data_IF_969614079383
#
_entry.id   IF_969614079383
#
_cell.length_a   1.000
_cell.length_b   1.000
_cell.length_c   1.000
_cell.angle_alpha   90.00
_cell.angle_beta   90.00
_cell.angle_gamma   90.00
#
_symmetry.space_group_name_H-M   'P 1'
#
loop_
_entity.id
_entity.type
_entity.pdbx_description
1 polymer ?
#
# COMPACT_ATOMS: atom_id res chain seq x y z
N UNK A 1 46.73 -24.86 43.72
CA UNK A 1 46.34 -26.15 43.48
C UNK A 1 44.76 -25.91 42.91
N UNK A 2 44.43 -26.69 42.12
CA UNK A 2 43.04 -26.83 41.37
C UNK A 2 42.50 -25.56 41.05
N UNK A 3 42.75 -25.37 39.85
CA UNK A 3 41.97 -25.49 38.18
C UNK A 3 40.40 -25.81 38.04
N UNK A 4 39.53 -25.21 37.76
CA UNK A 4 38.46 -24.74 35.85
C UNK A 4 37.41 -25.63 36.50
N UNK A 5 36.04 -25.25 35.55
CA UNK A 5 36.22 -24.67 34.66
C UNK A 5 35.12 -23.31 34.33
N UNK A 6 35.10 -22.75 33.62
CA UNK A 6 34.27 -22.76 32.01
C UNK A 6 33.64 -23.16 31.87
N UNK A 7 32.24 -22.53 32.05
CA UNK A 7 30.74 -23.12 30.74
C UNK A 7 30.48 -22.45 29.99
N UNK A 8 30.89 -22.57 28.94
CA UNK A 8 30.56 -22.49 27.69
C UNK A 8 28.91 -22.69 27.31
N UNK A 9 28.22 -21.61 27.68
CA UNK A 9 26.76 -21.14 26.62
C UNK A 9 26.97 -21.79 25.31
N UNK A 10 26.24 -22.61 24.78
CA UNK A 10 26.24 -22.88 23.73
C UNK A 10 25.09 -22.40 22.81
N UNK A 11 25.22 -21.07 21.99
CA UNK A 11 24.20 -20.04 21.59
C UNK A 11 24.01 -21.54 19.71
N UNK A 12 23.07 -22.64 20.09
CA UNK A 12 22.76 -22.77 19.20
C UNK A 12 21.93 -22.25 18.34
N UNK A 13 22.48 -21.90 16.97
CA UNK A 13 21.30 -21.01 16.02
C UNK A 13 20.83 -22.15 15.03
N UNK A 14 19.55 -22.97 15.49
CA UNK A 14 19.30 -23.70 14.43
C UNK A 14 18.53 -23.09 13.49
N UNK A 15 18.87 -23.39 12.22
CA UNK A 15 17.60 -23.31 10.92
C UNK A 15 16.67 -24.26 11.29
N UNK A 16 15.64 -24.00 11.78
CA UNK A 16 14.28 -24.94 11.53
C UNK A 16 13.12 -24.48 10.53
N UNK A 17 13.14 -25.92 9.97
CA UNK A 17 12.43 -25.53 8.62
C UNK A 17 10.63 -25.84 9.45
N UNK A 18 9.91 -25.90 9.88
CA UNK A 18 8.56 -26.07 10.52
C UNK A 18 7.46 -25.56 9.66
N UNK A 19 6.80 -26.68 9.55
CA UNK A 19 5.68 -26.64 9.13
C UNK A 19 4.50 -25.52 9.83
N UNK A 20 3.36 -24.44 9.12
CA UNK A 20 2.80 -23.75 9.87
C UNK A 20 1.42 -24.56 9.98
N UNK A 21 0.92 -24.32 11.45
CA UNK A 21 -0.41 -24.67 11.63
C UNK A 21 -0.76 -23.97 12.35
N UNK A 22 -2.11 -23.29 11.64
CA UNK A 22 -3.08 -22.01 12.23
C UNK A 22 -3.91 -22.32 13.49
N UNK A 23 -4.01 -22.15 14.20
CA UNK A 23 -5.48 -21.83 15.38
C UNK A 23 -5.31 -20.58 15.38
N UNK A 24 -6.88 -20.64 15.89
CA UNK A 24 -7.85 -18.84 15.77
C UNK A 24 -7.26 -18.12 17.50
N UNK A 25 -7.71 -16.99 17.41
CA UNK A 25 -6.93 -16.46 18.71
C UNK A 25 -7.79 -17.28 19.89
N UNK A 26 -7.61 -17.60 20.99
CA UNK A 26 -8.32 -17.29 22.23
C UNK A 26 -7.37 -16.55 23.52
N UNK A 27 -7.81 -15.67 23.98
CA UNK A 27 -7.24 -14.91 25.25
C UNK A 27 -7.14 -15.71 26.41
N UNK A 28 -5.67 -15.44 26.64
CA UNK A 28 -5.53 -16.25 28.00
C UNK A 28 -4.55 -15.59 28.70
N UNK A 29 -5.16 -14.78 29.87
CA UNK A 29 -3.98 -14.16 31.01
C UNK A 29 -3.00 -15.09 30.98
N UNK A 30 -1.77 -14.21 31.17
CA UNK A 30 -0.26 -14.84 31.75
C UNK A 30 -0.91 -15.20 33.06
N UNK A 31 -0.28 -16.51 33.25
CA UNK A 31 0.81 -16.60 34.61
C UNK A 31 1.64 -17.84 34.44
N UNK A 32 2.67 -17.49 35.06
CA UNK A 32 3.82 -18.33 35.19
C UNK A 32 4.66 -19.46 34.63
N UNK A 33 5.91 -19.16 35.03
CA UNK A 33 7.21 -19.62 34.99
C UNK A 33 7.75 -19.28 33.45
N UNK A 34 9.21 -18.69 33.09
CA UNK A 34 10.14 -18.14 32.28
C UNK A 34 10.56 -19.70 31.55
N UNK A 35 9.86 -19.66 30.60
CA UNK A 35 10.42 -19.83 29.08
C UNK A 35 11.14 -18.74 28.10
N UNK A 36 12.38 -18.96 28.50
CA UNK A 36 13.63 -17.81 28.52
C UNK A 36 13.07 -16.89 27.13
N UNK A 37 12.89 -16.09 26.56
CA UNK A 37 12.43 -15.49 25.98
C UNK A 37 13.45 -15.43 24.73
N UNK A 38 12.28 -16.31 23.50
CA UNK A 38 13.28 -16.85 22.20
C UNK A 38 13.21 -16.02 21.13
N UNK A 39 13.70 -15.25 20.50
CA UNK A 39 13.59 -14.31 19.25
C UNK A 39 14.13 -15.56 18.22
N UNK A 40 13.42 -15.25 16.94
CA UNK A 40 13.64 -16.34 15.94
C UNK A 40 13.18 -15.23 14.55
N UNK A 41 14.32 -15.44 13.60
CA UNK A 41 13.73 -14.72 12.48
C UNK A 41 14.01 -15.80 10.78
N UNK A 42 13.11 -15.41 9.92
CA UNK A 42 12.84 -16.48 8.62
C UNK A 42 13.18 -15.00 7.80
N UNK A 43 14.11 -15.58 6.95
CA UNK A 43 14.55 -14.35 5.82
C UNK A 43 13.74 -15.22 4.46
N UNK A 44 12.73 -14.75 4.36
CA UNK A 44 12.01 -15.73 3.09
C UNK A 44 13.05 -15.52 1.77
N UNK A 45 12.67 -16.39 0.74
CA UNK A 45 13.98 -16.83 -0.36
C UNK A 45 13.60 -15.55 -1.66
N UNK A 46 12.30 -15.10 -1.56
CA UNK A 46 11.91 -13.86 -2.27
C UNK A 46 11.65 -12.69 -1.45
N UNK A 47 13.19 -11.93 -1.18
CA UNK A 47 12.75 -10.85 -0.10
C UNK A 47 11.68 -9.73 -0.73
N UNK A 48 11.23 -9.58 -2.02
CA UNK A 48 10.76 -8.80 -2.33
C UNK A 48 9.05 -8.69 -2.03
N UNK A 49 8.80 -10.25 -1.15
CA UNK A 49 7.49 -10.27 -0.75
C UNK A 49 7.82 -9.93 0.43
N UNK A 50 8.31 -9.30 0.99
CA UNK A 50 8.33 -8.77 2.49
C UNK A 50 8.55 -6.88 2.36
N UNK A 51 8.70 -6.66 0.89
CA UNK A 51 9.13 -5.18 0.51
C UNK A 51 8.54 -4.22 1.47
N UNK A 52 8.55 -3.51 2.49
CA UNK A 52 7.94 -2.71 3.11
C UNK A 52 8.40 -1.03 2.87
N UNK A 53 8.05 -0.50 2.33
CA UNK A 53 8.46 1.58 2.21
C UNK A 53 7.00 2.01 2.10
N UNK A 54 8.17 3.33 2.93
CA UNK A 54 7.02 4.83 2.29
C UNK A 54 8.35 5.83 1.71
N UNK A 55 7.45 6.47 1.24
CA UNK A 55 8.84 7.76 0.47
C UNK A 55 9.19 8.47 1.10
N UNK A 56 9.00 8.34 2.76
CA UNK A 56 10.17 9.20 3.77
C UNK A 56 11.56 8.00 3.72
N UNK A 57 11.51 7.14 3.19
CA UNK A 57 12.73 6.35 3.23
C UNK A 57 13.88 6.07 2.35
N UNK A 58 14.00 6.68 1.35
CA UNK A 58 13.94 7.24 0.32
C UNK A 58 14.41 8.22 -0.29
N UNK A 59 15.23 8.48 -1.30
CA UNK A 59 15.55 9.54 -2.19
C UNK A 59 15.15 9.34 -3.42
N UNK A 60 14.53 10.55 -4.10
CA UNK A 60 13.79 10.19 -5.42
C UNK A 60 14.82 10.85 -6.10
N UNK A 61 15.54 10.53 -7.01
CA UNK A 61 16.19 10.65 -7.66
C UNK A 61 16.30 11.55 -9.31
N UNK A 62 14.46 11.24 -9.42
CA UNK A 62 13.98 11.77 -10.34
C UNK A 62 12.87 12.26 -10.33
N UNK A 63 12.59 13.28 -9.58
CA UNK A 63 11.34 13.88 -9.08
C UNK A 63 10.45 14.60 -9.93
N UNK A 64 9.54 15.11 -9.92
CA UNK A 64 8.35 16.12 -10.66
C UNK A 64 9.30 17.64 -10.11
N UNK A 65 9.35 18.19 -11.35
CA UNK A 65 9.85 19.69 -11.54
C UNK A 65 9.44 20.46 -10.46
N UNK A 66 10.38 20.38 -9.68
CA UNK A 66 9.75 21.89 -7.76
C UNK A 66 9.21 22.38 -8.44
N UNK A 67 9.28 23.32 -9.04
CA UNK A 67 8.71 24.56 -9.56
C UNK A 67 7.46 24.28 -10.32
N UNK A 68 7.31 23.44 -11.23
CA UNK A 68 5.94 23.13 -11.26
C UNK A 68 4.82 22.59 -10.50
N UNK A 69 5.39 22.06 -9.45
CA UNK A 69 4.78 21.36 -8.41
C UNK A 69 4.43 22.31 -7.34
N UNK A 70 5.04 22.98 -6.56
CA UNK A 70 4.73 24.35 -5.84
C UNK A 70 3.98 25.10 -6.60
N UNK A 71 3.94 25.66 -7.64
CA UNK A 71 3.20 26.64 -8.51
C UNK A 71 1.52 25.90 -8.31
N UNK A 72 1.44 24.76 -8.79
CA UNK A 72 0.15 23.98 -9.11
C UNK A 72 -0.37 23.19 -7.50
N UNK A 73 0.03 23.16 -6.54
CA UNK A 73 -0.57 22.15 -5.44
C UNK A 73 -1.05 23.78 -4.73
N UNK A 74 -2.02 23.08 -3.99
CA UNK A 74 -3.14 23.66 -3.01
C UNK A 74 -2.80 22.90 -1.81
N UNK A 75 -2.52 23.47 -0.88
CA UNK A 75 -2.04 23.02 0.77
C UNK A 75 -3.32 23.49 1.61
N UNK A 76 -3.60 24.88 1.32
CA UNK A 76 -4.55 25.43 2.47
C UNK A 76 -5.97 25.82 2.45
N UNK A 77 -6.66 24.60 1.13
CA UNK A 77 -7.86 24.76 1.39
C UNK A 77 -9.15 25.52 2.35
N UNK A 78 -8.70 24.31 3.55
CA UNK A 78 -9.44 24.73 4.52
C UNK A 78 -9.17 25.60 5.42
N UNK A 79 -7.84 26.09 5.47
CA UNK A 79 -7.53 27.06 6.09
C UNK A 79 -7.84 28.68 5.79
N UNK A 80 -8.17 28.71 4.00
CA UNK A 80 -8.66 29.81 2.97
C UNK A 80 -10.35 29.72 3.29
N UNK A 81 -10.89 28.69 3.56
CA UNK A 81 -12.38 28.07 3.79
C UNK A 81 -13.02 28.70 5.28
N UNK A 82 -11.99 28.87 5.90
CA UNK A 82 -12.34 29.06 7.01
C UNK A 82 -11.99 30.72 7.72
N UNK A 83 -11.70 31.12 6.69
CA UNK A 83 -11.26 32.84 7.10
C UNK A 83 -9.84 32.74 8.08
N UNK A 84 -8.98 31.98 8.33
CA UNK A 84 -7.44 32.39 9.05
C UNK A 84 -7.96 31.94 10.73
N UNK A 85 -9.33 31.94 10.78
CA UNK A 85 -9.27 31.58 12.14
C UNK A 85 -10.36 30.09 12.60
N UNK A 86 -9.94 28.82 13.18
CA UNK A 86 -10.46 28.03 13.76
C UNK A 86 -9.65 27.40 14.52
N UNK A 87 -10.88 27.03 15.67
CA UNK A 87 -9.92 26.26 17.34
C UNK A 87 -9.32 24.57 16.45
N UNK A 88 -8.01 24.58 17.54
CA UNK A 88 -7.15 23.33 17.08
C UNK A 88 -7.77 22.37 16.43
N UNK A 89 -9.32 21.95 17.63
CA UNK A 89 -9.95 20.68 17.92
C UNK A 89 -11.04 20.67 16.64
N UNK A 90 -11.76 21.96 16.27
CA UNK A 90 -12.71 21.94 14.88
C UNK A 90 -11.95 21.78 13.40
N UNK A 91 -10.55 21.91 13.62
CA UNK A 91 -9.75 22.20 12.61
C UNK A 91 -9.53 20.42 12.39
N UNK A 92 -9.11 19.96 13.49
CA UNK A 92 -9.15 18.24 13.51
C UNK A 92 -10.06 17.98 12.64
N UNK A 93 -11.13 17.68 12.83
CA UNK A 93 -12.46 17.17 12.66
C UNK A 93 -12.86 17.46 10.88
N UNK A 94 -12.97 18.52 11.47
CA UNK A 94 -13.48 19.35 9.58
C UNK A 94 -12.50 18.90 8.70
N UNK A 95 -10.76 18.70 9.25
CA UNK A 95 -10.02 17.77 8.07
C UNK A 95 -10.03 16.55 8.01
N UNK A 96 -10.36 15.88 8.89
CA UNK A 96 -10.35 14.75 8.93
C UNK A 96 -11.58 14.35 7.55
N UNK A 97 -12.56 14.98 8.09
CA UNK A 97 -13.81 14.99 7.18
C UNK A 97 -13.36 15.46 5.67
N UNK A 98 -13.19 16.19 5.03
CA UNK A 98 -12.08 17.40 4.15
C UNK A 98 -11.64 16.12 3.12
N UNK A 99 -10.50 15.45 4.13
CA UNK A 99 -9.50 14.22 3.78
C UNK A 99 -9.84 13.02 3.03
N UNK A 100 -11.05 12.68 3.71
CA UNK A 100 -11.89 11.49 3.43
C UNK A 100 -13.36 11.78 2.42
N UNK A 101 -13.19 13.10 2.10
CA UNK A 101 -13.98 13.62 1.14
C UNK A 101 -14.13 13.18 -0.65
N UNK A 102 -14.72 12.67 -1.20
CA UNK A 102 -14.28 12.53 -2.45
C UNK A 102 -13.26 13.96 -2.74
N UNK A 103 -14.06 15.32 -2.50
CA UNK A 103 -13.40 16.32 -3.37
C UNK A 103 -12.25 16.33 -2.57
N UNK A 104 -11.65 15.94 -1.12
CA UNK A 104 -10.12 15.99 -0.43
C UNK A 104 -9.28 14.70 -1.26
N UNK A 105 -10.14 13.75 -1.49
CA UNK A 105 -9.38 12.62 -1.89
C UNK A 105 -8.81 13.37 -3.11
N UNK A 106 -9.47 13.56 -4.23
CA UNK A 106 -9.46 14.20 -5.71
C UNK A 106 -8.30 15.40 -5.76
N UNK A 107 -8.24 16.13 -4.15
CA UNK A 107 -7.18 17.06 -3.89
C UNK A 107 -5.86 16.27 -3.46
N UNK A 108 -5.97 15.65 -3.10
CA UNK A 108 -4.96 14.44 -2.64
C UNK A 108 -4.21 14.61 -4.35
N UNK A 109 -4.94 13.27 -4.78
CA UNK A 109 -4.37 12.97 -6.51
C UNK A 109 -3.87 13.89 -7.02
N UNK A 110 -4.61 15.23 -7.08
CA UNK A 110 -3.89 16.24 -8.08
C UNK A 110 -2.77 16.96 -7.28
N UNK A 111 -2.37 16.76 -5.97
CA UNK A 111 -1.49 17.35 -5.70
C UNK A 111 -0.47 16.12 -5.71
N UNK A 112 -0.67 15.02 -5.66
CA UNK A 112 0.35 13.70 -5.77
C UNK A 112 0.82 13.85 -7.45
N UNK A 113 0.31 14.09 -7.97
CA UNK A 113 0.57 14.02 -9.70
C UNK A 113 1.22 15.64 -9.71
N UNK A 114 1.25 16.41 -9.33
CA UNK A 114 1.95 17.98 -9.06
C UNK A 114 2.34 18.69 -10.63
N UNK A 115 2.06 17.31 -11.95
CA UNK A 115 2.24 18.78 -12.79
C UNK A 115 1.43 18.75 -13.99
N UNK A 116 -0.18 18.80 -13.20
CA UNK A 116 -1.39 19.19 -13.84
C UNK A 116 -1.65 20.90 -13.72
N UNK A 117 -1.62 21.22 -14.93
CA UNK A 117 -1.95 22.76 -14.86
C UNK A 117 -3.45 23.13 -13.75
N UNK A 118 -3.52 23.71 -12.92
CA UNK A 118 -5.39 24.35 -12.42
C UNK A 118 -6.05 25.02 -13.92
N UNK A 119 -7.31 24.40 -13.80
CA UNK A 119 -8.16 25.10 -14.66
C UNK A 119 -9.35 25.76 -14.32
N UNK A 120 -8.90 27.45 -14.31
CA UNK A 120 -9.73 28.42 -14.04
C UNK A 120 -11.09 28.87 -14.56
N UNK A 121 -12.42 29.35 -13.96
CA UNK A 121 -13.24 30.14 -14.70
C UNK A 121 -12.53 30.79 -15.89
N UNK A 122 -13.17 31.23 -16.87
CA UNK A 122 -13.41 32.20 -17.70
C UNK A 122 -12.99 33.70 -17.22
N UNK A 123 -11.95 34.40 -17.16
CA UNK A 123 -12.09 35.41 -17.02
C UNK A 123 -11.43 35.85 -14.99
N UNK A 124 -11.28 34.72 -14.53
CA UNK A 124 -10.58 35.06 -13.66
C UNK A 124 -9.41 35.12 -13.65
N UNK A 125 -8.45 35.72 -12.69
CA UNK A 125 -7.28 36.18 -12.34
C UNK A 125 -7.37 36.07 -10.73
N UNK A 126 -6.33 35.09 -10.68
CA UNK A 126 -5.68 34.38 -9.40
C UNK A 126 -4.92 35.29 -8.68
N UNK A 127 -3.87 36.00 -9.38
CA UNK A 127 -3.38 37.74 -8.96
C UNK A 127 -4.25 38.54 -8.53
N UNK A 128 -4.91 38.78 -9.30
CA UNK A 128 -6.17 39.94 -8.55
C UNK A 128 -6.86 39.59 -7.56
N UNK A 129 -7.32 38.30 -7.44
CA UNK A 129 -7.84 37.54 -6.11
C UNK A 129 -6.76 38.34 -4.98
N UNK A 130 -5.76 37.54 -4.89
CA UNK A 130 -4.59 37.52 -3.91
C UNK A 130 -4.47 38.99 -3.59
N UNK A 131 -4.38 39.82 -4.37
CA UNK A 131 -4.41 41.30 -4.00
C UNK A 131 -5.42 41.65 -3.30
N UNK A 132 -6.97 41.81 -3.51
CA UNK A 132 -7.85 41.80 -3.22
C UNK A 132 -8.00 40.73 -1.65
N UNK A 133 -7.83 40.11 -2.09
CA UNK A 133 -7.61 39.34 -0.60
C UNK A 133 -6.52 39.89 0.50
N UNK A 134 -4.92 40.57 0.08
CA UNK A 134 -4.41 40.94 0.34
C UNK A 134 -4.38 42.26 1.68
N UNK A 135 -5.45 43.12 0.66
CA UNK A 135 -5.60 44.24 0.85
C UNK A 135 -7.31 44.38 2.03
N UNK A 136 -7.43 43.16 1.77
CA UNK A 136 -9.15 43.04 2.84
C UNK A 136 -8.81 42.72 4.36
N UNK A 137 -8.75 43.04 5.43
CA UNK A 137 -9.00 42.89 7.04
C UNK A 137 -9.41 41.41 6.77
N UNK A 138 -8.71 40.32 7.36
CA UNK A 138 -9.42 38.99 7.58
C UNK A 138 -10.68 38.78 8.21
N UNK A 139 -11.19 39.76 9.30
CA UNK A 139 -11.88 39.08 10.48
C UNK A 139 -13.02 39.76 9.87
N UNK A 140 -13.20 40.44 8.97
CA UNK A 140 -14.44 41.24 7.97
C UNK A 140 -15.25 40.46 7.45
N UNK A 141 -16.29 40.66 7.29
CA UNK A 141 -17.40 39.79 6.40
C UNK A 141 -17.26 40.17 5.01
N UNK A 142 -16.78 41.13 4.60
CA UNK A 142 -15.64 40.94 3.00
C UNK A 142 -14.22 40.08 2.72
N UNK A 143 -13.87 40.65 3.88
CA UNK A 143 -12.38 39.13 3.89
C UNK A 143 -12.91 37.87 4.41
N UNK A 144 -13.76 37.70 5.21
CA UNK A 144 -14.17 36.20 5.00
C UNK A 144 -14.68 35.28 3.75
N UNK A 145 -15.27 36.54 3.26
CA UNK A 145 -16.10 35.91 1.68
C UNK A 145 -15.09 35.71 0.67
N UNK A 146 -13.83 36.67 0.45
CA UNK A 146 -13.21 36.68 -0.46
C UNK A 146 -12.19 35.43 -0.07
N UNK A 147 -11.82 35.22 1.33
CA UNK A 147 -10.70 34.08 1.20
C UNK A 147 -12.11 32.76 1.00
N UNK A 148 -12.91 32.49 1.30
CA UNK A 148 -14.20 31.50 0.82
C UNK A 148 -14.40 31.25 -0.89
N UNK A 149 -14.30 32.00 -0.83
CA UNK A 149 -14.10 32.24 -2.67
C UNK A 149 -13.22 31.68 -3.27
N UNK A 150 -11.74 32.47 -2.71
CA UNK A 150 -10.72 31.97 -3.64
C UNK A 150 -10.52 30.69 -2.79
N UNK A 151 -10.43 29.66 -1.87
CA UNK A 151 -10.76 28.75 -1.87
C UNK A 151 -11.31 27.88 -2.36
N UNK A 152 -12.93 28.22 -2.57
CA UNK A 152 -13.78 27.27 -3.07
C UNK A 152 -12.92 27.33 -4.70
N UNK A 153 -12.99 28.49 -5.12
CA UNK A 153 -12.22 28.48 -6.94
C UNK A 153 -10.80 27.83 -7.35
N UNK A 154 -10.22 28.14 -5.97
CA UNK A 154 -8.67 27.07 -6.24
C UNK A 154 -9.28 25.43 -6.33
N UNK A 155 -9.85 24.66 -5.40
CA UNK A 155 -10.27 23.75 -5.24
C UNK A 155 -10.92 23.51 -6.73
N UNK A 156 -11.71 23.70 -7.53
CA UNK A 156 -12.79 23.75 -8.24
C UNK A 156 -11.69 23.60 -9.69
N UNK A 157 -10.65 24.64 -9.95
CA UNK A 157 -10.03 24.54 -10.76
C UNK A 157 -8.75 23.38 -10.77
N UNK A 158 -8.70 22.69 -9.95
CA UNK A 158 -7.71 21.69 -9.49
C UNK A 158 -8.34 20.27 -9.69
N UNK A 159 -9.53 20.19 -9.37
CA UNK A 159 -10.53 19.15 -9.81
C UNK A 159 -10.91 19.29 -11.09
N UNK A 160 -11.38 20.10 -11.90
CA UNK A 160 -11.70 20.55 -13.03
C UNK A 160 -10.24 19.85 -14.12
N UNK A 161 -9.25 20.35 -13.65
CA UNK A 161 -7.78 19.43 -14.05
C UNK A 161 -8.14 18.33 -14.28
N UNK A 162 -7.91 17.40 -12.85
CA UNK A 162 -8.73 15.92 -13.31
C UNK A 162 -10.19 15.78 -14.34
N UNK A 163 -10.94 16.52 -14.49
CA UNK A 163 -11.49 16.20 -15.20
C UNK A 163 -11.37 16.39 -16.83
N UNK A 164 -10.45 17.45 -16.98
CA UNK A 164 -9.84 17.57 -18.10
C UNK A 164 -8.73 16.51 -18.54
N UNK A 165 -8.35 15.87 -17.57
CA UNK A 165 -7.39 14.50 -18.12
C UNK A 165 -7.96 13.62 -17.68
N UNK A 166 -9.38 13.09 -17.62
CA UNK A 166 -10.21 11.79 -18.10
C UNK A 166 -10.19 10.77 -16.71
N UNK A 167 -9.45 11.50 -15.57
CA UNK A 167 -9.10 10.96 -14.31
C UNK A 167 -10.73 10.42 -13.76
N UNK A 168 -11.57 12.02 -13.51
CA UNK A 168 -13.03 11.82 -12.98
C UNK A 168 -13.95 12.57 -14.07
N UNK A 169 -14.97 12.27 -13.70
CA UNK A 169 -16.32 12.90 -14.33
C UNK A 169 -17.31 13.70 -13.89
N UNK A 170 -17.69 14.77 -14.13
CA UNK A 170 -17.84 15.95 -13.46
C UNK A 170 -18.70 15.46 -12.37
N UNK A 171 -19.79 14.84 -12.98
CA UNK A 171 -21.02 14.05 -12.38
C UNK A 171 -20.67 13.10 -10.47
N UNK A 172 -19.10 12.96 -10.81
CA UNK A 172 -18.91 11.98 -9.85
C UNK A 172 -18.49 12.91 -8.25
N UNK A 173 -18.14 13.61 -8.50
CA UNK A 173 -17.88 15.15 -7.84
C UNK A 173 -18.86 15.92 -7.02
N UNK A 174 -19.13 15.37 -5.69
CA UNK A 174 -20.05 15.75 -4.77
C UNK A 174 -19.61 15.81 -3.31
N UNK A 175 -20.26 16.12 -2.61
CA UNK A 175 -20.01 16.57 -1.09
C UNK A 175 -20.09 15.26 -0.22
N UNK A 176 -20.11 13.80 -0.76
CA UNK A 176 -19.96 12.75 -0.56
C UNK A 176 -18.63 12.23 -0.06
N UNK A 177 -18.44 11.09 0.64
CA UNK A 177 -17.43 10.17 1.24
C UNK A 177 -16.43 9.43 0.01
N UNK A 178 -15.17 9.63 -0.01
CA UNK A 178 -14.12 8.73 -0.83
C UNK A 178 -14.71 7.60 -0.26
N UNK A 179 -15.61 6.62 -1.19
CA UNK A 179 -15.57 5.05 -1.17
C UNK A 179 -14.25 4.17 -1.60
N UNK A 180 -14.16 2.92 -0.79
CA UNK A 180 -13.13 2.62 -2.08
C UNK A 180 -14.04 1.86 -3.45
N UNK A 181 -14.62 2.23 -3.37
CA UNK A 181 -15.46 2.25 -5.20
C UNK A 181 -14.86 3.22 -5.86
N UNK A 182 -15.03 4.41 -5.20
CA UNK A 182 -15.08 6.02 -5.81
C UNK A 182 -13.22 6.25 -6.37
N UNK A 183 -12.41 5.53 -5.02
CA UNK A 183 -10.86 5.63 -5.01
C UNK A 183 -10.45 4.47 -6.24
N UNK A 184 -11.16 3.20 -6.19
CA UNK A 184 -10.39 2.57 -6.87
C UNK A 184 -11.12 2.86 -8.61
N UNK A 185 -12.23 3.50 -9.08
CA UNK A 185 -12.91 4.07 -10.13
C UNK A 185 -11.55 4.97 -10.28
N UNK A 186 -11.14 6.00 -9.94
CA UNK A 186 -10.66 7.34 -10.16
C UNK A 186 -9.27 6.52 -10.41
N UNK A 187 -8.62 5.97 -9.65
CA UNK A 187 -7.23 5.05 -10.11
C UNK A 187 -7.23 3.87 -10.94
N UNK A 188 -8.51 3.37 -11.10
CA UNK A 188 -8.62 2.30 -12.77
C UNK A 188 -8.56 3.32 -13.69
N UNK A 189 -9.27 4.08 -14.02
CA UNK A 189 -9.01 5.41 -15.06
C UNK A 189 -7.40 5.92 -15.28
N UNK A 190 -6.42 5.93 -14.18
CA UNK A 190 -5.30 6.51 -14.61
C UNK A 190 -4.67 5.71 -15.00
N UNK A 191 -4.47 4.09 -14.34
CA UNK A 191 -3.83 3.38 -14.33
C UNK A 191 -4.05 2.11 -15.29
N UNK A 192 -5.43 1.94 -15.98
CA UNK A 192 -5.68 0.60 -16.21
C UNK A 192 -5.12 0.37 -18.05
N UNK A 193 -4.29 1.41 -18.65
CA UNK A 193 -3.53 0.92 -19.80
C UNK A 193 -2.19 0.05 -19.53
N UNK A 194 -1.93 0.98 -18.51
CA UNK A 194 -0.56 0.68 -17.87
C UNK A 194 -0.38 -1.09 -16.69
N UNK A 195 -1.70 -0.96 -15.93
CA UNK A 195 -1.82 -2.40 -15.75
C UNK A 195 -3.04 -2.43 -15.76
N UNK A 196 -3.51 -3.24 -16.71
CA UNK A 196 -5.18 -3.56 -17.11
C UNK A 196 -5.36 -4.78 -16.12
N UNK A 197 -7.08 -4.98 -16.00
CA UNK A 197 -6.91 -6.27 -14.98
C UNK A 197 -7.39 -7.31 -15.91
N UNK A 198 -6.48 -8.19 -15.10
CA UNK A 198 -6.78 -9.90 -15.62
C UNK A 198 -7.84 -10.78 -15.63
N UNK A 199 -8.94 -10.25 -14.91
CA UNK A 199 -9.99 -11.29 -14.94
C UNK A 199 -10.00 -12.10 -13.72
N UNK A 200 -8.68 -11.79 -12.92
CA UNK A 200 -8.83 -12.81 -12.10
C UNK A 200 -9.24 -12.99 -10.44
N UNK A 201 -10.28 -12.10 -10.43
CA UNK A 201 -10.55 -11.84 -9.00
C UNK A 201 -12.31 -12.23 -8.98
N UNK A 202 -12.75 -12.58 -8.31
CA UNK A 202 -14.38 -12.86 -8.06
C UNK A 202 -14.68 -12.56 -6.53
N UNK A 203 -15.07 -11.31 -6.42
CA UNK A 203 -15.71 -10.90 -4.86
C UNK A 203 -17.65 -11.06 -5.08
N UNK A 204 -17.97 -11.54 -3.73
CA UNK A 204 -19.05 -11.93 -3.06
C UNK A 204 -19.98 -10.62 -3.51
N UNK A 205 -19.23 -9.27 -3.30
CA UNK A 205 -20.03 -8.03 -3.10
C UNK A 205 -19.67 -6.78 -4.28
N UNK A 206 -19.46 -7.19 -5.26
CA UNK A 206 -18.65 -6.20 -6.15
C UNK A 206 -18.54 -6.79 -7.23
N UNK A 207 -19.42 -6.86 -8.47
CA UNK A 207 -18.25 -7.15 -10.23
C UNK A 207 -18.34 -5.52 -10.89
N UNK A 208 -17.75 -4.70 -10.02
CA UNK A 208 -17.13 -3.68 -10.66
C UNK A 208 -15.69 -3.80 -11.12
N UNK A 209 -15.27 -3.85 -12.80
CA UNK A 209 -13.96 -3.74 -12.76
C UNK A 209 -12.97 -2.96 -12.03
N UNK A 210 -12.90 -1.58 -11.85
CA UNK A 210 -12.30 -1.46 -10.86
C UNK A 210 -12.00 -1.76 -9.31
N UNK A 211 -12.63 -2.02 -9.11
CA UNK A 211 -12.57 -2.84 -7.33
C UNK A 211 -12.15 -3.61 -7.53
N UNK A 212 -12.39 -4.75 -8.51
CA UNK A 212 -11.72 -5.83 -8.77
C UNK A 212 -10.24 -5.94 -8.63
N UNK A 213 -10.35 -4.61 -10.29
CA UNK A 213 -8.52 -4.41 -10.53
C UNK A 213 -8.14 -4.02 -9.38
N UNK A 214 -8.31 -2.83 -8.14
CA UNK A 214 -7.56 -2.77 -7.03
C UNK A 214 -7.26 -3.87 -6.40
N UNK A 215 -7.81 -4.86 -6.27
CA UNK A 215 -8.02 -5.93 -5.42
C UNK A 215 -6.91 -6.93 -6.29
N UNK A 216 -7.25 -7.03 -7.55
CA UNK A 216 -5.82 -8.10 -8.09
C UNK A 216 -4.78 -6.94 -8.08
N UNK A 217 -4.40 -5.94 -8.32
CA UNK A 217 -2.70 -5.36 -8.13
C UNK A 217 -2.83 -5.38 -6.49
N UNK A 218 -3.84 -5.68 -5.69
CA UNK A 218 -3.38 -5.22 -4.17
C UNK A 218 -2.87 -4.06 -3.65
N UNK A 219 -3.80 -2.94 -4.32
CA UNK A 219 -3.93 -1.46 -3.54
C UNK A 219 -3.69 -1.40 -2.36
N UNK A 220 -3.27 -0.71 -1.49
CA UNK A 220 -3.53 -0.89 0.20
C UNK A 220 -4.78 -0.64 0.23
N UNK A 221 -5.30 -1.06 0.93
CA UNK A 221 -6.81 -0.87 1.90
C UNK A 221 -7.86 -1.46 1.00
N UNK A 222 -7.30 -2.11 -0.15
CA UNK A 222 -8.17 -3.02 -0.82
C UNK A 222 -7.96 -4.53 -0.48
N UNK A 223 -7.29 -4.89 0.78
CA UNK A 223 -7.73 -6.36 1.30
C UNK A 223 -9.47 -6.93 1.67
N UNK A 224 -9.52 -8.01 1.39
CA UNK A 224 -10.37 -8.64 1.03
C UNK A 224 -10.67 -9.72 2.66
N UNK A 225 -11.87 -9.38 3.21
CA UNK A 225 -12.46 -10.13 4.30
C UNK A 225 -12.81 -11.44 4.70
N UNK A 226 -11.81 -12.65 5.22
CA UNK A 226 -11.86 -13.55 4.80
C UNK A 226 -12.95 -14.64 4.58
N UNK A 227 -14.41 -13.91 4.54
CA UNK A 227 -15.67 -14.19 4.24
C UNK A 227 -16.00 -13.79 2.77
N UNK A 228 -14.86 -13.33 2.29
CA UNK A 228 -14.67 -12.98 0.79
C UNK A 228 -15.04 -11.50 -0.15
N UNK A 229 -15.95 -10.72 1.18
CA UNK A 229 -16.03 -9.10 0.46
C UNK A 229 -15.01 -8.08 0.64
N UNK A 230 -15.29 -7.41 -0.07
CA UNK A 230 -14.55 -5.83 0.21
C UNK A 230 -14.70 -4.61 0.66
N UNK A 231 -16.27 -4.59 1.13
CA UNK A 231 -17.02 -3.55 1.12
C UNK A 231 -17.04 -2.18 0.70
N UNK A 232 -17.05 -2.40 -0.73
CA UNK A 232 -16.92 -0.84 -2.01
C UNK A 232 -17.68 0.28 -1.47
N UNK A 233 -18.60 0.14 -0.79
CA UNK A 233 -19.16 1.47 -0.04
C UNK A 233 -18.50 2.31 0.92
N UNK A 234 -17.55 1.65 1.89
CA UNK A 234 -17.17 1.95 2.89
C UNK A 234 -15.71 2.87 2.56
N UNK A 235 -15.52 3.74 3.57
CA UNK A 235 -14.01 4.51 2.84
C UNK A 235 -12.75 3.73 2.89
N UNK A 236 -11.69 4.32 2.48
CA UNK A 236 -10.29 3.09 2.00
C UNK A 236 -10.17 3.31 3.28
N UNK A 237 -9.75 1.99 4.38
CA UNK A 237 -9.23 1.10 5.14
C UNK A 237 -8.25 0.33 4.92
N UNK A 238 -7.17 0.66 6.39
CA UNK A 238 -5.88 -0.15 5.98
C UNK A 238 -6.64 -1.68 6.61
N UNK A 239 -7.30 -1.74 7.44
CA UNK A 239 -8.05 -2.85 8.27
C UNK A 239 -9.12 -3.63 7.23
N UNK A 240 -9.26 -4.63 6.82
CA UNK A 240 -10.20 -5.72 5.97
C UNK A 240 -11.82 -5.83 7.16
N UNK A 241 -12.83 -5.41 6.53
CA UNK A 241 -13.91 -5.56 7.34
C UNK A 241 -14.81 -4.77 6.92
N UNK A 242 -16.73 -5.09 7.65
CA UNK A 242 -16.97 -3.92 7.11
C UNK A 242 -17.44 -2.68 8.07
N UNK A 243 -16.38 -2.39 9.04
CA UNK A 243 -16.64 -1.18 10.19
C UNK A 243 -15.97 -0.23 8.51
N UNK A 244 -16.64 1.19 8.91
CA UNK A 244 -16.22 2.27 8.11
C UNK A 244 -15.96 3.40 9.38
N UNK A 245 -14.30 3.38 9.38
CA UNK A 245 -14.06 4.57 10.45
C UNK A 245 -13.05 5.51 9.90
N UNK A 246 -12.65 7.07 10.36
CA UNK A 246 -12.18 8.01 9.83
C UNK A 246 -10.90 7.26 10.16
N UNK A 247 -9.89 6.60 9.10
CA UNK A 247 -8.86 7.07 9.76
C UNK A 247 -7.51 7.95 9.39
N UNK A 248 -6.66 8.42 9.98
CA UNK A 248 -5.88 9.63 10.44
C UNK A 248 -5.02 8.89 9.07
N UNK A 249 -5.05 9.96 8.04
CA UNK A 249 -4.02 9.89 6.52
C UNK A 249 -4.13 8.54 5.65
N UNK A 250 -5.75 8.42 5.52
CA UNK A 250 -6.06 7.23 4.72
C UNK A 250 -5.61 6.46 3.51
N UNK A 251 -4.99 7.71 2.87
CA UNK A 251 -4.16 7.63 1.69
C UNK A 251 -2.63 7.54 1.51
N UNK A 252 -2.41 8.04 2.64
CA UNK A 252 -0.63 8.10 2.64
C UNK A 252 0.04 6.58 2.25
N UNK A 253 -0.37 5.44 2.50
CA UNK A 253 0.10 3.98 2.25
C UNK A 253 -0.41 3.58 0.62
N UNK A 254 -1.37 4.25 0.25
CA UNK A 254 -2.00 3.95 -1.24
C UNK A 254 -0.97 5.09 -1.86
N UNK A 255 -0.69 6.12 -2.15
CA UNK A 255 0.12 7.01 -2.84
C UNK A 255 1.78 6.75 -2.36
N UNK A 256 1.92 6.18 -1.35
CA UNK A 256 3.29 5.47 -1.40
C UNK A 256 3.46 4.06 -2.43
N UNK A 257 2.52 3.11 -2.35
CA UNK A 257 2.59 2.61 -3.24
C UNK A 257 2.40 3.04 -4.28
N UNK A 258 1.58 3.84 -5.13
CA UNK A 258 1.60 4.64 -6.17
C UNK A 258 2.92 5.08 -7.10
N UNK A 259 3.37 5.16 -5.66
CA UNK A 259 5.07 6.25 -6.04
C UNK A 259 6.48 4.95 -6.52
N UNK A 260 6.28 4.54 -5.31
CA UNK A 260 7.16 3.49 -5.22
C UNK A 260 6.78 2.27 -6.00
N UNK A 261 5.77 1.76 -6.44
CA UNK A 261 5.57 0.19 -6.85
C UNK A 261 4.91 0.22 -8.26
N UNK A 262 4.14 1.51 -8.82
CA UNK A 262 3.12 1.60 -10.05
C UNK A 262 4.69 2.64 -10.59
N UNK A 263 3.74 3.16 -12.56
CA UNK A 263 4.61 4.04 -12.96
C UNK A 263 3.73 5.38 -12.47
N UNK A 264 4.32 5.48 -11.06
CA UNK A 264 3.98 6.73 -10.42
C UNK A 264 3.61 8.12 -10.67
N UNK A 265 5.09 8.14 -11.66
CA UNK A 265 5.47 9.52 -12.07
C UNK A 265 4.68 10.08 -13.48
N UNK A 266 3.60 11.10 -13.56
CA UNK A 266 3.06 11.49 -14.46
C UNK A 266 4.22 12.28 -15.63
N UNK A 267 4.55 11.75 -16.52
CA UNK A 267 5.01 12.67 -17.81
C UNK A 267 4.32 13.20 -19.07
N UNK A 268 4.94 13.67 -19.72
CA UNK A 268 4.18 13.84 -21.27
C UNK A 268 4.17 12.97 -22.03
N UNK A 269 4.68 11.91 -21.70
CA UNK A 269 4.58 10.54 -22.56
C UNK A 269 3.78 9.38 -21.97
N UNK A 270 3.24 9.52 -20.74
CA UNK A 270 2.71 8.98 -20.16
C UNK A 270 2.80 8.75 -18.39
N UNK A 271 3.28 7.09 -18.38
CA UNK A 271 3.79 7.02 -16.50
C UNK A 271 4.94 6.64 -16.35
N UNK A 272 5.57 6.94 -16.14
CA UNK A 272 6.98 6.31 -15.50
C UNK A 272 7.45 5.84 -14.05
N UNK A 273 8.10 4.91 -13.99
CA UNK A 273 8.86 5.29 -12.49
C UNK A 273 10.02 5.87 -11.81
N UNK A 274 9.75 6.05 -10.64
CA UNK A 274 10.11 7.30 -9.59
C UNK A 274 11.40 5.98 -9.77
N UNK A 275 12.93 6.45 -9.88
CA UNK A 275 14.32 6.23 -9.63
C UNK A 275 14.14 6.52 -8.01
N UNK A 276 14.85 5.97 -7.07
CA UNK A 276 14.62 5.58 -5.82
C UNK A 276 16.39 4.84 -5.56
N UNK A 277 16.65 5.71 -4.42
CA UNK A 277 17.42 5.08 -3.56
C UNK A 277 17.46 5.30 -2.33
N UNK A 278 17.19 4.01 -1.35
CA UNK A 278 17.53 3.64 -0.12
C UNK A 278 18.20 4.58 0.82
N UNK A 279 17.68 5.33 1.99
CA UNK A 279 18.43 6.43 2.20
C UNK A 279 19.39 5.92 3.52
N UNK A 280 20.51 6.44 4.26
CA UNK A 280 21.36 5.99 4.79
C UNK A 280 20.72 5.66 6.28
N UNK A 281 20.49 4.11 6.90
CA UNK A 281 20.33 3.64 8.05
C UNK A 281 18.91 3.09 7.92
N UNK A 282 18.02 3.50 6.61
CA UNK A 282 16.81 2.76 6.68
C UNK A 282 16.87 1.52 5.85
N UNK A 283 15.60 0.79 6.70
CA UNK A 283 15.42 -0.55 6.22
C UNK A 283 14.35 -1.24 5.77
N UNK A 284 14.17 -1.75 4.12
CA UNK A 284 13.16 -1.66 3.34
C UNK A 284 12.03 -2.57 3.60
N UNK A 285 12.19 -3.12 5.09
CA UNK A 285 10.99 -4.20 5.88
C UNK A 285 10.92 -3.97 7.16
N UNK A 286 9.91 -4.24 7.20
CA UNK A 286 9.27 -4.59 9.13
C UNK A 286 9.99 -5.34 9.01
N UNK A 287 10.26 -5.21 10.52
CA UNK A 287 10.89 -6.35 11.48
C UNK A 287 9.80 -7.66 12.17
N UNK A 288 8.42 -6.79 12.22
CA UNK A 288 7.44 -7.76 12.59
C UNK A 288 6.92 -8.61 11.73
N UNK A 289 7.53 -8.55 10.45
CA UNK A 289 7.46 -9.37 9.03
C UNK A 289 8.10 -10.42 9.19
N UNK A 290 9.34 -10.53 9.90
CA UNK A 290 10.66 -11.57 9.74
C UNK A 290 10.57 -12.15 11.32
N UNK A 291 9.96 -11.64 12.26
CA UNK A 291 10.82 -11.86 14.32
C UNK A 291 9.80 -12.83 14.32
N UNK A 292 9.91 -13.61 15.06
CA UNK A 292 8.85 -14.38 15.70
C UNK A 292 9.23 -14.42 17.15
N UNK A 293 8.81 -13.99 18.07
CA UNK A 293 9.21 -14.41 19.93
C UNK A 293 8.10 -15.46 20.33
N UNK A 294 9.16 -16.53 21.01
CA UNK A 294 8.53 -17.70 21.40
C UNK A 294 7.66 -18.14 20.23
N UNK A 295 8.52 -18.59 19.10
CA UNK A 295 7.77 -19.20 17.82
C UNK A 295 6.39 -18.54 17.17
N UNK A 296 6.13 -17.47 17.92
CA UNK A 296 4.53 -16.79 17.42
C UNK A 296 5.06 -15.34 16.27
N UNK A 297 4.15 -14.76 15.54
CA UNK A 297 5.07 -13.58 14.57
C UNK A 297 4.83 -12.78 15.53
N UNK A 298 5.76 -11.25 15.75
CA UNK A 298 6.44 -10.25 16.17
C UNK A 298 4.94 -9.34 15.92
N UNK A 299 4.25 -9.24 17.30
CA UNK A 299 3.55 -7.39 17.11
C UNK A 299 4.10 -6.86 16.63
N UNK A 300 3.30 -6.46 16.06
CA UNK A 300 4.04 -4.85 15.22
C UNK A 300 3.44 -3.32 15.96
N UNK A 301 2.88 -3.88 17.18
CA UNK A 301 2.74 -2.49 18.25
C UNK A 301 3.26 -2.67 19.71
N UNK A 302 4.17 -3.83 19.61
CA UNK A 302 5.28 -3.83 20.88
C UNK A 302 6.46 -3.34 20.77
N UNK A 303 7.29 -2.38 21.60
CA UNK A 303 8.76 -2.10 21.32
C UNK A 303 9.21 -3.42 22.06
N UNK A 304 10.55 -3.88 21.50
CA UNK A 304 11.18 -4.72 22.35
C UNK A 304 12.08 -4.50 22.40
N UNK A 305 12.96 -4.39 23.66
CA UNK A 305 14.23 -3.49 24.11
C UNK A 305 14.82 -4.85 24.40
N UNK A 306 15.47 -5.32 24.04
CA UNK A 306 15.89 -7.02 23.94
C UNK A 306 17.54 -7.01 23.21
N UNK A 307 18.59 -6.96 23.42
CA UNK A 307 20.06 -7.65 22.78
C UNK A 307 19.18 -8.20 21.65
N UNK A 308 18.91 -9.29 21.90
CA UNK A 308 18.63 -10.41 20.65
C UNK A 308 17.49 -10.00 19.86
N UNK A 309 17.07 -8.73 20.15
CA UNK A 309 16.22 -7.95 19.11
C UNK A 309 17.28 -7.41 18.16
N UNK A 310 17.77 -6.49 18.87
CA UNK A 310 18.97 -5.53 18.09
C UNK A 310 19.87 -6.63 16.77
N UNK A 311 20.61 -7.55 17.19
CA UNK A 311 20.85 -8.56 17.06
C UNK A 311 20.34 -9.21 15.27
N UNK A 312 18.88 -9.31 15.84
CA UNK A 312 18.29 -9.93 14.63
C UNK A 312 18.08 -8.94 13.79
N UNK A 313 17.38 -7.54 13.98
CA UNK A 313 17.65 -6.45 13.43
C UNK A 313 18.41 -5.93 12.15
N UNK A 314 19.34 -6.39 13.08
CA UNK A 314 21.01 -6.03 12.50
C UNK A 314 21.58 -7.12 11.49
N UNK A 315 21.60 -8.52 11.36
CA UNK A 315 21.27 -9.39 10.72
C UNK A 315 19.83 -9.61 9.48
N UNK A 316 19.18 -8.93 10.11
CA UNK A 316 18.14 -8.72 8.84
C UNK A 316 18.69 -7.49 7.87
N UNK A 317 18.64 -6.57 8.66
CA UNK A 317 19.10 -5.13 7.78
C UNK A 317 20.64 -5.58 6.90
N UNK A 318 21.48 -6.16 7.49
CA UNK A 318 22.75 -6.98 6.68
C UNK A 318 22.57 -7.67 5.60
N UNK A 319 20.88 -8.21 5.78
CA UNK A 319 20.65 -9.03 4.39
C UNK A 319 19.70 -8.70 3.28
N UNK A 320 18.97 -7.38 4.15
CA UNK A 320 17.65 -7.08 2.66
C UNK A 320 18.24 -5.44 2.40
N UNK A 321 19.03 -4.96 3.03
CA UNK A 321 19.72 -3.50 2.61
C UNK A 321 20.36 -3.42 1.14
N UNK A 322 21.31 -4.08 1.51
CA UNK A 322 22.03 -4.31 -0.21
C UNK A 322 21.21 -4.90 -1.19
N UNK A 323 19.98 -5.46 -1.11
CA UNK A 323 19.17 -5.91 -2.48
C UNK A 323 18.16 -4.99 -2.89
N UNK A 324 18.10 -3.78 -1.73
CA UNK A 324 17.71 -3.22 -2.09
C UNK A 324 16.48 -2.73 -3.37
N UNK A 325 17.59 -2.40 -4.65
CA UNK A 325 17.13 -2.24 -6.12
C UNK A 325 17.18 -3.39 -6.39
N UNK A 326 17.25 -4.70 -6.73
CA UNK A 326 16.87 -5.67 -6.63
C UNK A 326 15.73 -6.50 -6.49
N UNK A 327 15.39 -6.06 -4.93
CA UNK A 327 13.65 -6.57 -4.61
C UNK A 327 12.66 -5.63 -4.92
N UNK A 328 12.77 -3.94 -5.12
CA UNK A 328 12.15 -2.91 -5.85
C UNK A 328 11.93 -3.60 -7.27
N UNK A 329 12.93 -3.73 -7.76
CA UNK A 329 13.11 -4.44 -9.51
C UNK A 329 11.93 -5.52 -9.40
N UNK A 330 12.23 -6.29 -8.72
CA UNK A 330 11.35 -7.60 -8.82
C UNK A 330 9.82 -6.86 -7.73
N UNK A 331 9.84 -6.29 -6.86
CA UNK A 331 8.05 -6.45 -7.00
C UNK A 331 7.43 -5.31 -7.85
N UNK A 332 8.19 -4.21 -8.48
CA UNK A 332 7.50 -3.65 -9.56
C UNK A 332 7.32 -4.69 -10.52
N UNK A 333 8.28 -5.92 -10.98
CA UNK A 333 8.44 -6.65 -12.01
C UNK A 333 6.71 -7.60 -11.45
N UNK A 334 6.74 -7.89 -10.14
CA UNK A 334 5.44 -8.93 -9.81
C UNK A 334 3.93 -8.13 -9.74
N UNK A 335 4.17 -6.75 -9.12
CA UNK A 335 3.14 -5.77 -9.70
C UNK A 335 2.16 -5.77 -11.20
N UNK A 336 2.99 -6.36 -11.90
CA UNK A 336 2.75 -6.12 -13.72
C UNK A 336 1.80 -7.57 -13.66
N UNK A 337 2.30 -8.71 -12.41
CA UNK A 337 1.33 -9.87 -13.02
C UNK A 337 -0.15 -10.17 -12.25
N UNK A 338 -0.72 -10.79 -12.92
CA UNK A 338 -2.13 -11.21 -12.48
C UNK A 338 -1.73 -11.96 -10.81
N UNK A 339 -2.74 -12.00 -10.11
CA UNK A 339 -2.85 -12.00 -8.75
C UNK A 339 -3.70 -13.77 -8.62
N UNK A 340 -3.45 -14.55 -8.23
CA UNK A 340 -4.28 -16.09 -7.67
C UNK A 340 -5.17 -15.82 -6.60
N UNK A 341 -6.25 -16.07 -7.22
CA UNK A 341 -7.65 -16.20 -6.57
C UNK A 341 -8.26 -17.34 -5.87
N UNK A 342 -8.37 -18.15 -6.84
CA UNK A 342 -8.40 -19.66 -6.84
C UNK A 342 -8.15 -20.71 -7.44
N UNK A 343 -7.41 -21.14 -6.29
CA UNK A 343 -6.62 -22.55 -7.12
C UNK A 343 -7.07 -23.56 -8.16
N UNK A 344 -8.24 -23.51 -7.80
CA UNK A 344 -8.70 -24.61 -9.13
C UNK A 344 -8.84 -24.00 -10.28
N UNK A 345 -9.68 -23.00 -10.41
CA UNK A 345 -9.48 -22.10 -11.72
C UNK A 345 -8.23 -21.78 -12.55
N UNK A 346 -7.31 -21.19 -11.06
CA UNK A 346 -5.84 -20.79 -11.84
C UNK A 346 -4.72 -21.45 -11.80
N UNK A 347 -4.96 -22.35 -11.15
CA UNK A 347 -3.64 -23.07 -11.33
C UNK A 347 -4.64 -24.69 -11.75
N UNK A 348 -5.36 -25.17 -11.21
CA UNK A 348 -5.93 -27.18 -11.41
C UNK A 348 -6.24 -26.98 -12.87
N UNK A 349 -6.96 -26.41 -13.24
CA UNK A 349 -7.90 -25.92 -14.59
C UNK A 349 -7.66 -25.38 -15.60
N UNK A 350 -6.63 -24.39 -15.41
CA UNK A 350 -6.17 -23.46 -15.94
C UNK A 350 -5.01 -23.86 -17.04
N UNK A 351 -5.25 -23.73 -18.66
CA UNK A 351 -4.47 -24.34 -19.77
C UNK A 351 -3.33 -24.46 -19.83
N UNK A 352 -2.61 -23.51 -19.59
CA UNK A 352 -0.99 -23.14 -19.23
C UNK A 352 0.03 -23.61 -18.17
N UNK A 353 -0.92 -24.57 -17.23
CA UNK A 353 -0.35 -25.17 -16.40
C UNK A 353 -0.70 -26.82 -16.41
N UNK A 354 -1.64 -26.95 -17.54
CA UNK A 354 -2.56 -28.53 -17.62
C UNK A 354 -0.84 -29.83 -17.91
N UNK A 355 -0.11 -29.25 -18.56
CA UNK A 355 1.36 -30.52 -18.74
C UNK A 355 1.88 -30.44 -17.43
N UNK A 356 2.34 -29.74 -16.88
CA UNK A 356 2.74 -29.28 -15.61
C UNK A 356 2.34 -30.11 -14.49
N UNK A 357 0.89 -29.92 -14.46
CA UNK A 357 -0.01 -30.26 -13.39
C UNK A 357 -0.35 -32.11 -13.39
N UNK A 358 -0.52 -32.58 -14.55
CA UNK A 358 -0.50 -33.79 -15.43
C UNK A 358 0.83 -34.78 -15.04
N UNK A 359 2.32 -34.09 -14.83
CA UNK A 359 3.01 -34.21 -14.86
C UNK A 359 3.28 -34.69 -13.89
N UNK A 360 2.75 -33.60 -12.76
CA UNK A 360 3.12 -33.93 -11.37
C UNK A 360 1.85 -35.22 -10.79
N UNK A 361 0.73 -35.20 -11.10
CA UNK A 361 0.02 -36.22 -11.15
C UNK A 361 0.78 -37.27 -11.23
N UNK A 362 1.01 -37.59 -12.35
CA UNK A 362 1.84 -39.24 -13.03
C UNK A 362 3.50 -38.97 -12.10
N UNK A 363 3.91 -38.24 -11.70
CA UNK A 363 5.47 -39.05 -10.62
C UNK A 363 5.06 -38.06 -9.23
N UNK A 364 4.27 -37.83 -8.80
CA UNK A 364 4.52 -37.06 -7.54
C UNK A 364 5.84 -36.43 -6.99
N UNK A 365 6.51 -36.30 -7.86
CA UNK A 365 8.06 -35.62 -7.79
C UNK A 365 8.45 -34.52 -7.17
N UNK A 366 9.28 -34.11 -6.45
CA UNK A 366 9.49 -33.01 -6.10
C UNK A 366 10.29 -32.10 -6.91
N UNK A 367 10.80 -32.60 -7.94
CA UNK A 367 10.90 -31.56 -9.43
C UNK A 367 9.50 -31.24 -9.95
N UNK A 368 8.89 -32.17 -10.36
CA UNK A 368 7.61 -31.46 -10.89
C UNK A 368 7.05 -30.90 -10.36
N UNK A 369 6.56 -31.00 -8.77
CA UNK A 369 6.37 -29.59 -8.11
C UNK A 369 7.06 -28.34 -8.08
N UNK A 370 8.40 -28.38 -8.22
CA UNK A 370 9.31 -27.29 -8.45
C UNK A 370 8.72 -26.46 -9.69
N UNK A 371 8.50 -27.04 -10.83
CA UNK A 371 8.43 -27.20 -12.43
C UNK A 371 7.11 -25.91 -12.58
N UNK A 372 6.00 -26.71 -11.75
CA UNK A 372 4.59 -25.83 -11.17
C UNK A 372 5.25 -25.30 -10.58
N UNK A 373 5.85 -24.82 -9.60
CA UNK A 373 5.89 -23.64 -8.38
C UNK A 373 6.61 -22.52 -9.62
N UNK A 374 7.84 -23.05 -10.13
CA UNK A 374 8.42 -21.76 -11.19
C UNK A 374 7.30 -21.10 -11.64
N UNK A 375 6.61 -22.35 -12.50
CA UNK A 375 5.40 -21.12 -13.52
C UNK A 375 4.66 -20.67 -13.16
N UNK A 376 3.62 -21.29 -12.08
CA UNK A 376 3.28 -20.57 -11.21
C UNK A 376 3.50 -19.16 -10.45
N UNK A 377 4.56 -18.90 -10.28
CA UNK A 377 5.44 -18.12 -9.91
C UNK A 377 5.74 -16.88 -11.05
N UNK A 378 6.43 -17.37 -11.81
CA UNK A 378 6.61 -16.56 -13.39
C UNK A 378 5.32 -16.20 -13.57
N UNK A 379 4.07 -16.79 -13.84
CA UNK A 379 2.42 -15.90 -14.28
C UNK A 379 2.30 -15.08 -13.41
N UNK A 380 2.31 -15.38 -12.26
CA UNK A 380 1.50 -14.74 -10.70
C UNK A 380 2.00 -13.73 -10.06
N UNK A 381 1.36 -12.93 -9.41
CA UNK A 381 1.70 -12.09 -8.08
C UNK A 381 1.49 -13.25 -7.07
N UNK A 382 1.83 -13.82 -6.38
CA UNK A 382 2.06 -14.35 -5.01
C UNK A 382 1.97 -13.80 -3.97
N UNK A 383 1.73 -13.86 -2.54
CA UNK A 383 2.20 -13.16 -1.63
C UNK A 383 2.77 -13.97 -0.47
N UNK A 384 3.19 -13.85 0.59
CA UNK A 384 3.83 -14.69 1.20
C UNK A 384 3.62 -15.61 2.00
N UNK A 385 1.94 -15.67 1.42
CA UNK A 385 1.53 -17.04 2.19
C UNK A 385 1.36 -18.11 0.90
N UNK A 386 1.13 -17.73 -0.17
CA UNK A 386 0.83 -18.28 -1.40
C UNK A 386 2.35 -18.62 -1.76
N UNK A 387 3.26 -18.10 -2.00
CA UNK A 387 4.71 -18.02 -2.79
C UNK A 387 5.75 -19.17 -2.09
N UNK A 388 5.36 -20.57 -2.36
CA UNK A 388 6.36 -21.20 -1.78
C UNK A 388 5.50 -22.93 -2.01
N UNK A 389 6.94 -23.75 -2.47
CA UNK A 389 6.61 -25.22 -3.44
C UNK A 389 5.43 -26.07 -2.07
N UNK A 390 5.33 -25.95 -0.94
CA UNK A 390 5.20 -26.53 -0.20
C UNK A 390 3.20 -26.44 -0.41
N UNK A 391 2.97 -24.73 -0.66
CA UNK A 391 1.66 -24.59 -1.02
C UNK A 391 1.43 -24.94 -2.35
N UNK A 392 2.04 -24.82 -3.04
CA UNK A 392 2.07 -25.75 -4.52
C UNK A 392 1.41 -27.10 -4.47
N UNK A 393 2.25 -27.66 -3.70
CA UNK A 393 2.20 -29.16 -3.39
C UNK A 393 0.68 -29.50 -2.75
N UNK A 394 0.22 -28.75 -1.44
CA UNK A 394 -0.35 -28.70 -0.76
C UNK A 394 -1.86 -28.82 -1.99
N UNK A 395 -2.30 -27.58 -2.69
CA UNK A 395 -2.85 -27.52 -3.63
C UNK A 395 -2.88 -28.51 -4.70
N UNK A 396 -1.93 -29.33 -5.33
CA UNK A 396 -2.06 -30.23 -6.12
C UNK A 396 -2.87 -31.55 -5.80
N UNK A 397 -2.33 -31.38 -4.46
CA UNK A 397 -2.43 -32.79 -3.68
C UNK A 397 -4.15 -33.01 -2.55
N UNK A 398 -5.18 -31.56 -2.61
CA UNK A 398 -6.38 -31.76 -2.47
C UNK A 398 -7.29 -30.66 -3.26
N UNK A 399 -6.77 -30.15 -3.60
CA UNK A 399 -7.66 -29.21 -4.64
C UNK A 399 -7.92 -29.61 -6.03
N UNK A 400 -9.45 -30.12 -6.28
CA UNK A 400 -9.96 -30.65 -7.31
C UNK A 400 -10.15 -29.86 -8.43
#
# INVERSE_FOLDING_TARGET
MNRSPLSTALLACSLVFGAVQGIAPGEAKAASQPAGFRLTYQLPPHPEKVLFLNTEMVTIENPQPAELVAKHRLDSYLSDQAGGYISEKAIYWENLTFLTSKKGFLLDVYNWIGVLPPVYPAGYDPAEMDRRVAATELFTEEGMRLHRERGEINLQARLQALINAGYVKPEEIDDGAASKYFVATVLYRMFKDIRPYHGGIDLKDSQDIPVRWAVEIGLPGFDVAPDGYIYPQNRLQMTPGPKDVFEEYPYKRLFDFLTLILPGKKTANGWEYYQVKLKPGMVPVRMSDLMYVNGQPMSPYTVYDHPAYYDASKKIARYVTPRFEQMLKAARADALKPRVWDWSRDLIHHPRFAQLVADYRKTRSSRAVNAVYQAVRTHYNLNVRQDSPAVIKSVLDHVK
#
